data_IF_471910835130
#
_entry.id   IF_471910835130
#
_cell.length_a   1.000
_cell.length_b   1.000
_cell.length_c   1.000
_cell.angle_alpha   90.00
_cell.angle_beta   90.00
_cell.angle_gamma   90.00
#
_symmetry.space_group_name_H-M   'P 1'
#
loop_
_entity.id
_entity.type
_entity.pdbx_description
1 polymer ?
#
# COMPACT_ATOMS: atom_id res chain seq x y z
N UNK A 1 -39.52 -31.01 -7.96
CA UNK A 1 -37.98 -31.12 -7.89
C UNK A 1 -37.22 -29.54 -8.38
N UNK A 2 -38.04 -28.91 -9.41
CA UNK A 2 -37.55 -27.54 -10.04
C UNK A 2 -37.42 -26.28 -9.14
N UNK A 3 -38.15 -26.33 -8.01
CA UNK A 3 -38.71 -25.86 -6.88
C UNK A 3 -37.05 -25.10 -6.03
N UNK A 4 -36.92 -26.54 -5.65
CA UNK A 4 -35.70 -26.39 -4.91
C UNK A 4 -34.74 -26.75 -5.23
N UNK A 5 -34.55 -26.40 -6.17
CA UNK A 5 -32.87 -26.42 -7.02
C UNK A 5 -32.71 -25.20 -6.73
N UNK A 6 -33.73 -24.07 -7.59
CA UNK A 6 -33.97 -22.84 -7.56
C UNK A 6 -34.06 -22.10 -6.18
N UNK A 7 -34.37 -22.54 -5.13
CA UNK A 7 -33.80 -21.70 -3.96
C UNK A 7 -32.97 -22.12 -3.29
N UNK A 8 -32.15 -23.46 -3.55
CA UNK A 8 -31.03 -24.07 -3.00
C UNK A 8 -29.65 -22.75 -4.10
N UNK A 9 -30.18 -23.01 -5.18
CA UNK A 9 -28.91 -21.91 -6.15
C UNK A 9 -29.33 -20.26 -5.46
N UNK A 10 -30.39 -19.83 -5.44
CA UNK A 10 -30.72 -18.42 -5.02
C UNK A 10 -30.25 -18.15 -3.66
N UNK A 11 -30.18 -18.93 -2.63
CA UNK A 11 -30.14 -18.94 -1.56
C UNK A 11 -28.13 -19.00 -1.35
N UNK A 12 -27.39 -19.55 -2.04
CA UNK A 12 -25.87 -19.98 -2.52
C UNK A 12 -25.45 -18.93 -3.28
N UNK A 13 -26.03 -17.89 -4.13
CA UNK A 13 -25.92 -16.39 -4.55
C UNK A 13 -25.99 -15.70 -3.41
N UNK A 14 -26.70 -15.34 -2.69
CA UNK A 14 -27.10 -14.35 -1.78
C UNK A 14 -25.75 -14.63 -0.77
N UNK A 15 -25.66 -15.72 -0.37
CA UNK A 15 -24.38 -16.04 0.70
C UNK A 15 -23.07 -15.65 0.11
N UNK A 16 -22.49 -16.15 -1.64
CA UNK A 16 -21.51 -15.83 -1.83
C UNK A 16 -21.60 -14.40 -1.90
N UNK A 17 -22.66 -13.30 -2.05
CA UNK A 17 -22.67 -11.94 -2.09
C UNK A 17 -22.35 -11.27 -0.87
N UNK A 18 -22.95 -11.98 0.24
CA UNK A 18 -22.79 -11.50 1.82
C UNK A 18 -21.10 -11.65 1.91
N UNK A 19 -20.76 -12.39 1.72
CA UNK A 19 -19.16 -12.57 1.77
C UNK A 19 -18.18 -11.70 1.04
N UNK A 20 -18.21 -11.73 -0.48
CA UNK A 20 -17.76 -10.39 -1.26
C UNK A 20 -17.98 -9.16 -0.44
N UNK A 21 -19.30 -8.70 0.16
CA UNK A 21 -19.61 -7.58 0.47
C UNK A 21 -18.76 -7.35 2.17
N UNK A 22 -18.71 -8.28 2.86
CA UNK A 22 -17.86 -8.21 3.63
C UNK A 22 -16.54 -8.20 3.69
N UNK A 23 -15.78 -8.80 2.29
CA UNK A 23 -14.27 -8.36 2.17
C UNK A 23 -14.38 -6.97 1.61
N UNK A 24 -15.10 -6.60 0.76
CA UNK A 24 -14.48 -5.29 0.00
C UNK A 24 -15.13 -4.01 1.36
N UNK A 25 -15.84 -4.37 2.64
CA UNK A 25 -16.36 -3.77 3.80
C UNK A 25 -14.82 -3.83 4.60
N UNK A 26 -13.99 -5.04 4.67
CA UNK A 26 -12.93 -4.78 5.49
C UNK A 26 -11.92 -4.23 4.57
N UNK A 27 -11.76 -4.15 3.36
CA UNK A 27 -10.82 -3.20 2.47
C UNK A 27 -10.95 -2.05 2.70
N UNK A 28 -12.49 -1.58 2.73
CA UNK A 28 -12.36 -0.44 3.11
C UNK A 28 -11.55 0.41 4.26
N UNK A 29 -11.43 -0.83 5.24
CA UNK A 29 -11.15 -0.27 6.65
C UNK A 29 -9.67 -0.30 6.45
N UNK A 30 -9.00 -1.36 5.89
CA UNK A 30 -7.93 -1.50 5.67
C UNK A 30 -6.72 -0.30 5.22
N UNK A 31 -7.76 0.38 4.03
CA UNK A 31 -7.83 1.52 3.14
C UNK A 31 -7.20 2.84 3.92
N UNK A 32 -8.75 2.97 4.87
CA UNK A 32 -9.05 3.99 5.38
C UNK A 32 -7.29 4.09 6.75
N UNK A 33 -6.99 2.78 7.16
CA UNK A 33 -5.65 2.61 8.20
C UNK A 33 -4.65 2.89 7.07
N UNK A 34 -4.26 2.43 5.85
CA UNK A 34 -3.73 3.08 4.80
C UNK A 34 -3.13 4.69 5.17
N UNK A 35 -4.13 5.58 4.80
CA UNK A 35 -4.39 6.84 4.56
C UNK A 35 -4.15 7.38 5.57
N UNK A 36 -4.36 7.04 7.11
CA UNK A 36 -4.07 7.28 8.88
C UNK A 36 -2.13 7.27 8.25
N UNK A 37 -1.99 5.72 8.22
CA UNK A 37 -0.48 5.36 8.15
C UNK A 37 0.46 6.65 6.95
N UNK A 38 0.06 6.75 6.17
CA UNK A 38 0.65 7.98 5.09
C UNK A 38 0.54 8.99 5.79
N UNK A 39 -0.29 9.64 6.77
CA UNK A 39 -0.35 10.96 7.05
C UNK A 39 0.49 11.00 8.28
N UNK A 40 0.63 9.64 9.04
CA UNK A 40 1.85 9.79 9.96
C UNK A 40 3.12 9.73 9.34
N UNK A 41 3.65 9.11 8.29
CA UNK A 41 4.84 9.18 7.53
C UNK A 41 5.10 10.30 7.10
N UNK A 42 3.81 11.06 6.67
CA UNK A 42 3.95 12.30 6.41
C UNK A 42 4.37 13.50 7.55
N UNK A 43 3.73 13.28 8.27
CA UNK A 43 3.77 14.33 9.52
C UNK A 43 5.20 14.27 10.20
N UNK A 44 5.65 12.99 10.55
CA UNK A 44 7.27 12.76 10.50
C UNK A 44 8.33 12.86 10.17
N UNK A 45 7.73 13.21 8.90
CA UNK A 45 9.10 13.69 7.90
C UNK A 45 9.88 12.24 7.48
N UNK A 46 9.03 11.12 7.48
CA UNK A 46 9.35 9.68 7.56
C UNK A 46 9.43 9.11 5.51
N UNK A 47 8.94 9.86 5.12
CA UNK A 47 8.80 9.52 3.17
C UNK A 47 9.88 9.28 2.99
N UNK A 48 11.28 9.92 3.15
CA UNK A 48 12.37 9.96 2.07
C UNK A 48 13.65 8.81 2.61
N UNK A 49 13.44 7.98 3.84
CA UNK A 49 14.51 7.49 4.50
C UNK A 49 14.78 6.07 3.98
N UNK A 50 13.95 5.77 3.25
CA UNK A 50 13.89 4.66 2.89
C UNK A 50 14.66 4.74 1.30
N UNK A 51 15.99 5.15 0.65
CA UNK A 51 16.68 5.47 -0.61
C UNK A 51 16.52 4.32 -1.79
N UNK A 52 16.75 3.63 -1.34
CA UNK A 52 17.02 2.41 -2.12
C UNK A 52 15.32 1.69 -2.65
N UNK A 53 14.71 1.55 -3.68
CA UNK A 53 13.66 1.13 -4.39
C UNK A 53 13.82 -0.30 -4.45
N UNK A 54 13.34 -1.53 -3.40
CA UNK A 54 13.53 -2.96 -2.95
C UNK A 54 12.03 -3.78 -3.08
N UNK A 55 11.40 -3.51 -4.15
CA UNK A 55 10.05 -4.05 -3.99
C UNK A 55 9.34 -5.07 -3.30
N UNK A 56 10.73 -6.18 -3.77
CA UNK A 56 10.35 -7.69 -2.97
C UNK A 56 11.34 -7.90 -2.47
N UNK A 57 12.92 -7.74 -2.16
CA UNK A 57 13.34 -7.80 -1.21
C UNK A 57 13.64 -6.69 0.57
N UNK A 58 12.65 -5.75 -0.12
CA UNK A 58 12.34 -4.72 0.80
C UNK A 58 11.31 -5.08 1.57
N UNK A 59 10.88 -6.16 2.09
CA UNK A 59 9.50 -6.75 2.68
C UNK A 59 10.03 -6.97 4.16
N UNK A 60 11.21 -7.18 3.81
CA UNK A 60 12.07 -7.50 5.99
C UNK A 60 12.85 -5.97 6.13
N UNK A 61 12.87 -5.56 7.11
CA UNK A 61 13.39 -4.51 7.35
C UNK A 61 14.94 -5.25 7.80
N UNK A 62 15.87 -4.06 7.89
CA UNK A 62 17.45 -4.76 8.45
C UNK A 62 17.04 -5.30 9.68
N UNK A 63 18.47 -6.71 9.49
CA UNK A 63 17.70 -7.69 10.43
C UNK A 63 19.08 -7.97 11.35
N UNK A 64 20.30 -7.06 11.00
CA UNK A 64 21.39 -7.19 11.81
C UNK A 64 22.04 -5.55 11.82
N UNK A 65 22.71 -5.37 12.56
CA UNK A 65 23.97 -4.31 12.96
C UNK A 65 24.46 -4.02 11.67
N UNK A 66 25.26 -4.39 10.76
CA UNK A 66 25.92 -4.38 9.66
C UNK A 66 24.92 -3.36 8.76
N UNK A 67 23.56 -4.62 8.28
CA UNK A 67 22.50 -4.17 6.97
C UNK A 67 21.83 -2.31 8.21
N UNK A 68 21.58 -2.38 9.40
CA UNK A 68 21.46 -0.79 9.32
C UNK A 68 22.26 -0.38 9.40
N UNK A 69 23.31 -0.21 9.70
CA UNK A 69 24.59 0.71 9.40
C UNK A 69 24.35 1.22 7.89
N UNK A 70 24.33 0.01 6.79
CA UNK A 70 24.41 0.45 5.34
C UNK A 70 23.21 1.10 4.98
N UNK A 71 21.80 0.90 5.23
CA UNK A 71 20.90 1.48 4.91
C UNK A 71 20.90 2.96 5.48
N UNK A 72 21.78 3.46 6.46
CA UNK A 72 22.05 4.75 7.38
C UNK A 72 22.88 5.58 6.73
N UNK A 73 23.84 5.00 5.90
CA UNK A 73 24.73 5.25 4.89
C UNK A 73 24.47 5.75 3.91
N UNK A 74 23.34 4.85 3.37
CA UNK A 74 22.86 5.49 2.11
C UNK A 74 21.82 6.69 2.55
N UNK A 75 21.51 6.36 3.60
CA UNK A 75 20.43 7.46 4.37
C UNK A 75 21.07 8.99 4.25
N UNK A 76 22.55 8.93 5.05
CA UNK A 76 23.19 9.82 4.89
C UNK A 76 23.60 11.10 4.09
N UNK A 77 23.67 10.18 2.55
CA UNK A 77 24.19 10.34 1.23
C UNK A 77 22.86 11.53 0.58
N UNK A 78 21.78 11.17 1.09
CA UNK A 78 20.35 11.85 0.40
C UNK A 78 20.68 13.70 1.22
N UNK A 79 19.62 14.18 0.02
CA UNK A 79 19.43 15.56 0.15
C UNK A 79 18.45 15.53 1.77
N UNK A 80 17.78 14.86 1.99
CA UNK A 80 17.23 14.86 3.46
C UNK A 80 17.91 14.79 4.61
N UNK A 81 18.99 14.06 4.34
CA UNK A 81 19.98 14.24 5.61
C UNK A 81 20.91 15.37 5.61
N UNK A 82 21.42 16.07 4.51
CA UNK A 82 22.07 17.30 4.53
C UNK A 82 20.82 18.51 4.77
N UNK A 83 20.34 18.58 4.57
CA UNK A 83 19.19 19.59 4.90
C UNK A 83 17.96 19.69 5.63
N UNK A 84 17.90 18.83 6.26
CA UNK A 84 16.64 18.59 7.43
C UNK A 84 17.15 17.90 8.51
N UNK A 85 18.18 16.78 8.36
CA UNK A 85 18.62 15.37 9.43
C UNK A 85 19.89 15.88 9.70
N UNK A 86 20.46 16.47 9.21
CA UNK A 86 22.21 16.81 9.87
C UNK A 86 22.30 16.38 11.07
N UNK A 87 23.19 15.51 11.23
CA UNK A 87 23.70 15.18 12.57
C UNK A 87 22.81 14.01 13.20
N UNK A 88 21.62 13.91 12.85
CA UNK A 88 21.02 12.73 13.30
C UNK A 88 21.73 11.25 13.71
N UNK A 89 21.62 10.61 14.65
CA UNK A 89 22.19 9.34 15.12
C UNK A 89 21.30 8.09 14.27
N UNK A 90 21.86 6.75 14.80
CA UNK A 90 21.24 5.74 13.94
C UNK A 90 19.73 5.47 14.77
N UNK A 91 20.14 6.19 16.20
CA UNK A 91 18.56 5.60 16.63
C UNK A 91 17.43 6.60 15.99
N UNK A 92 18.03 7.55 15.73
CA UNK A 92 17.15 8.47 15.26
C UNK A 92 16.53 8.32 13.87
N UNK A 93 16.91 7.95 13.22
CA UNK A 93 17.02 7.42 11.53
C UNK A 93 16.04 6.01 11.67
N UNK A 94 16.24 4.85 12.53
CA UNK A 94 15.16 3.90 13.13
C UNK A 94 14.05 4.51 13.13
N UNK A 95 13.94 5.56 13.85
CA UNK A 95 12.35 5.94 14.02
C UNK A 95 12.14 6.71 13.35
N UNK A 96 12.29 7.12 12.09
CA UNK A 96 11.66 8.16 10.63
C UNK A 96 11.58 6.49 9.62
N UNK A 97 12.80 5.52 9.63
CA UNK A 97 13.00 4.03 8.86
C UNK A 97 11.64 3.32 9.15
N UNK A 98 11.08 3.32 10.48
CA UNK A 98 10.31 2.55 10.98
C UNK A 98 8.69 2.84 10.34
N UNK A 99 8.26 3.98 10.34
CA UNK A 99 6.67 4.60 9.79
C UNK A 99 7.23 4.01 8.11
N UNK A 100 7.92 4.89 7.29
CA UNK A 100 8.63 4.93 6.28
C UNK A 100 8.06 2.85 5.64
N UNK A 101 9.13 2.26 6.08
CA UNK A 101 9.14 0.75 5.97
C UNK A 101 7.65 0.15 6.31
N UNK A 102 6.43 0.32 7.43
CA UNK A 102 5.10 0.23 7.79
C UNK A 102 3.71 0.41 7.04
N UNK A 103 4.55 1.95 6.28
CA UNK A 103 3.47 2.53 5.19
C UNK A 103 3.81 1.42 4.00
N UNK A 104 5.09 1.03 3.61
CA UNK A 104 5.45 0.25 2.36
C UNK A 104 4.89 -1.11 2.81
N UNK A 105 4.93 -1.73 3.63
CA UNK A 105 4.60 -2.73 4.39
C UNK A 105 3.17 -2.99 4.07
N UNK A 106 2.42 -2.32 4.65
CA UNK A 106 0.99 -2.33 4.98
C UNK A 106 0.16 -1.91 3.46
N UNK A 107 1.12 -0.97 2.05
CA UNK A 107 0.43 -1.17 1.01
C UNK A 107 0.45 -2.90 0.61
N UNK A 108 1.80 -3.66 0.91
CA UNK A 108 1.85 -4.83 0.34
C UNK A 108 0.77 -5.65 1.12
N UNK A 109 0.40 -5.36 1.97
CA UNK A 109 -0.31 -6.93 2.70
C UNK A 109 -1.98 -5.99 2.45
N UNK A 110 -2.09 -4.99 2.15
CA UNK A 110 -3.33 -4.79 1.25
C UNK A 110 -3.64 -5.37 -0.19
N UNK A 111 -1.98 -5.03 -1.05
CA UNK A 111 -2.59 -5.83 -2.09
C UNK A 111 -2.75 -7.41 -2.47
N UNK A 112 -2.16 -8.40 -1.30
CA UNK A 112 -2.51 -9.49 -1.05
C UNK A 112 -3.57 -9.96 -0.21
N UNK A 113 -4.22 -9.05 0.44
CA UNK A 113 -5.28 -8.94 0.99
C UNK A 113 -6.63 -8.65 0.17
N UNK A 114 -6.44 -8.12 -0.86
CA UNK A 114 -7.37 -8.05 -1.92
C UNK A 114 -6.98 -9.05 -2.97
N UNK A 115 -5.98 -8.97 -3.25
CA UNK A 115 -5.85 -9.53 -4.73
C UNK A 115 -5.69 -11.66 -4.38
N UNK A 116 -5.31 -11.73 -3.21
CA UNK A 116 -5.82 -13.47 -2.85
C UNK A 116 -6.93 -14.19 -2.90
N UNK A 117 -7.78 -13.00 -2.24
CA UNK A 117 -9.30 -13.90 -2.50
C UNK A 117 -10.21 -13.74 -3.61
N UNK A 118 -9.36 -12.36 -4.74
CA UNK A 118 -9.76 -11.95 -5.63
C UNK A 118 -9.66 -13.42 -6.72
N UNK A 119 -8.34 -13.58 -6.47
CA UNK A 119 -8.07 -14.92 -6.97
C UNK A 119 -8.48 -15.63 -6.91
N UNK A 120 -8.85 -15.89 -5.77
CA UNK A 120 -9.75 -17.64 -5.43
C UNK A 120 -10.74 -17.30 -5.66
N UNK A 121 -11.88 -16.02 -5.70
CA UNK A 121 -13.11 -15.93 -6.20
C UNK A 121 -13.11 -16.32 -7.66
N UNK A 122 -12.10 -15.56 -8.48
CA UNK A 122 -11.54 -15.98 -9.87
C UNK A 122 -11.94 -17.68 -10.30
N UNK A 123 -11.05 -18.45 -10.08
CA UNK A 123 -10.37 -19.92 -10.23
C UNK A 123 -12.05 -20.12 -9.57
N UNK A 124 -12.69 -20.30 -8.41
CA UNK A 124 -13.74 -20.74 -7.71
C UNK A 124 -15.32 -20.36 -9.17
N UNK A 125 -15.05 -19.64 -10.08
CA UNK A 125 -16.05 -18.74 -10.93
C UNK A 125 -17.54 -18.36 -9.71
N UNK A 126 -16.71 -17.65 -8.78
CA UNK A 126 -17.92 -17.46 -7.06
C UNK A 126 -18.13 -15.83 -7.39
N UNK A 127 -17.16 -14.91 -8.53
CA UNK A 127 -17.34 -13.74 -8.53
C UNK A 127 -18.61 -13.20 -9.37
N UNK A 128 -20.15 -12.57 -8.30
CA UNK A 128 -20.76 -11.87 -8.82
C UNK A 128 -20.55 -11.50 -9.91
N UNK A 129 -22.05 -11.81 -10.84
CA UNK A 129 -21.96 -11.47 -12.28
C UNK A 129 -21.82 -10.10 -12.59
N UNK A 130 -21.00 -9.43 -13.21
CA UNK A 130 -20.83 -7.88 -13.72
C UNK A 130 -19.85 -7.56 -12.64
N UNK A 131 -18.81 -8.09 -11.97
CA UNK A 131 -17.64 -7.55 -11.29
C UNK A 131 -16.79 -8.31 -11.24
N UNK A 132 -16.35 -8.82 -11.77
CA UNK A 132 -14.88 -9.79 -12.44
C UNK A 132 -13.88 -8.74 -12.92
N UNK A 133 -14.44 -7.74 -13.87
CA UNK A 133 -13.75 -6.76 -14.56
C UNK A 133 -13.30 -5.41 -13.41
N UNK A 134 -14.25 -5.27 -12.68
CA UNK A 134 -14.47 -3.81 -11.98
C UNK A 134 -12.98 -4.62 -10.90
N UNK A 135 -13.16 -5.56 -9.83
CA UNK A 135 -12.20 -5.85 -9.24
C UNK A 135 -10.86 -6.09 -9.89
N UNK A 136 -11.01 -6.53 -11.16
CA UNK A 136 -9.66 -6.31 -11.86
C UNK A 136 -9.56 -5.48 -11.97
N UNK A 137 -10.13 -4.56 -12.41
CA UNK A 137 -9.82 -3.45 -12.71
C UNK A 137 -8.86 -2.04 -11.46
N UNK A 138 -10.07 -2.80 -10.24
CA UNK A 138 -9.58 -1.92 -8.48
C UNK A 138 -8.35 -3.00 -8.49
N UNK A 139 -7.80 -3.73 -8.38
CA UNK A 139 -6.11 -4.51 -8.24
C UNK A 139 -5.19 -3.69 -9.03
N UNK A 140 -5.57 -3.49 -10.35
CA UNK A 140 -4.37 -2.95 -11.09
C UNK A 140 -4.65 -1.85 -10.78
N UNK A 141 -4.96 -1.09 -10.68
CA UNK A 141 -5.46 0.33 -10.05
C UNK A 141 -4.64 0.45 -8.60
N UNK A 142 -4.99 -0.80 -7.89
CA UNK A 142 -4.13 -1.03 -6.63
C UNK A 142 -2.20 -1.06 -6.47
N UNK A 143 -2.46 -1.58 -7.44
CA UNK A 143 -0.81 -1.70 -8.26
C UNK A 143 -0.43 -0.77 -9.00
N UNK A 144 -1.04 0.14 -9.17
CA UNK A 144 -0.55 1.67 -9.85
C UNK A 144 -0.29 2.70 -9.12
N UNK A 145 -0.73 2.50 -8.10
CA UNK A 145 -0.42 3.42 -6.91
C UNK A 145 0.68 3.16 -5.99
N UNK A 146 1.34 1.84 -6.29
CA UNK A 146 2.78 1.80 -5.74
C UNK A 146 3.83 2.42 -6.79
N UNK A 147 3.38 2.71 -8.47
CA UNK A 147 3.94 3.71 -9.09
C UNK A 147 3.82 4.97 -9.04
N UNK A 148 2.94 4.89 -8.60
CA UNK A 148 2.78 6.79 -7.75
C UNK A 148 3.33 7.26 -7.29
N UNK A 149 3.49 6.15 -6.28
CA UNK A 149 4.09 6.35 -4.53
C UNK A 149 5.45 6.34 -4.83
N UNK A 150 6.30 5.26 -5.79
CA UNK A 150 7.90 5.57 -6.14
C UNK A 150 7.85 6.97 -6.51
N UNK A 151 7.00 7.19 -8.17
CA UNK A 151 7.25 8.73 -8.45
C UNK A 151 7.16 9.84 -7.82
N UNK A 152 6.51 9.56 -6.59
CA UNK A 152 6.38 10.49 -5.39
C UNK A 152 7.65 10.90 -4.87
N UNK A 153 7.77 9.75 -3.99
CA UNK A 153 9.09 9.94 -3.47
C UNK A 153 10.09 10.15 -4.48
N UNK A 154 10.57 9.45 -5.30
CA UNK A 154 11.51 9.65 -6.24
C UNK A 154 11.94 11.31 -6.34
N UNK A 155 11.15 12.09 -6.45
CA UNK A 155 10.67 13.83 -6.45
C UNK A 155 11.45 14.22 -5.25
N UNK A 156 11.96 13.59 -4.11
CA UNK A 156 13.11 14.19 -2.64
C UNK A 156 14.05 13.92 -2.65
N UNK A 157 14.43 13.04 -3.59
CA UNK A 157 15.53 11.91 -3.89
C UNK A 157 16.45 12.52 -4.52
N UNK A 158 16.20 13.28 -5.17
CA UNK A 158 17.24 14.35 -6.14
C UNK A 158 17.86 15.26 -6.02
N UNK A 159 17.34 16.73 -5.45
CA UNK A 159 17.95 18.09 -5.23
C UNK A 159 17.25 18.43 -4.34
N UNK A 160 16.10 18.59 -4.10
CA UNK A 160 15.18 18.58 -2.37
C UNK A 160 14.50 17.96 -1.72
N UNK A 161 15.02 18.08 -0.20
CA UNK A 161 14.82 17.24 0.85
C UNK A 161 13.25 17.37 1.03
N UNK A 162 12.13 17.45 -0.03
CA UNK A 162 10.75 17.56 -0.13
C UNK A 162 10.31 16.63 -1.28
N UNK A 163 9.47 15.87 -0.83
CA UNK A 163 8.09 15.31 -2.05
C UNK A 163 7.39 16.20 -2.63
N UNK A 164 7.64 16.62 -4.04
CA UNK A 164 6.61 17.23 -4.82
C UNK A 164 4.96 17.40 -4.22
N UNK A 165 4.37 18.48 -3.61
CA UNK A 165 3.48 18.58 -3.73
C UNK A 165 2.11 17.89 -4.52
N UNK A 166 2.29 18.23 -5.73
CA UNK A 166 1.35 17.86 -6.81
C UNK A 166 1.84 16.26 -6.83
N UNK A 167 2.87 15.67 -6.80
CA UNK A 167 2.82 14.35 -7.24
C UNK A 167 2.49 13.63 -5.54
N UNK A 168 2.12 14.11 -4.47
CA UNK A 168 1.51 13.99 -3.07
C UNK A 168 -0.12 13.85 -3.12
N UNK A 169 -0.48 15.08 -3.66
CA UNK A 169 -2.07 15.04 -4.56
C UNK A 169 -2.24 13.94 -5.22
N UNK A 170 -1.31 13.75 -6.28
CA UNK A 170 -1.98 12.73 -7.04
C UNK A 170 -1.76 11.60 -6.54
N UNK A 171 -0.87 11.01 -6.06
CA UNK A 171 -0.98 9.43 -5.20
C UNK A 171 -2.69 9.63 -4.59
N UNK A 172 -2.51 10.81 -3.41
CA UNK A 172 -3.78 10.75 -2.41
C UNK A 172 -5.23 10.80 -3.11
N UNK A 173 -5.48 11.79 -4.13
CA UNK A 173 -6.22 12.08 -4.87
C UNK A 173 -6.93 10.74 -5.79
N UNK A 174 -5.76 9.72 -6.21
CA UNK A 174 -5.84 8.55 -6.64
C UNK A 174 -6.44 7.31 -5.82
N UNK A 175 -5.65 7.66 -4.64
CA UNK A 175 -5.71 6.70 -3.48
C UNK A 175 -7.94 6.66 -3.20
N UNK A 176 -8.03 8.12 -2.99
CA UNK A 176 -9.72 8.22 -2.37
C UNK A 176 -10.60 8.17 -3.88
N UNK A 177 -10.20 8.10 -5.25
CA UNK A 177 -10.72 7.41 -6.59
C UNK A 177 -10.86 5.57 -6.39
N UNK A 178 -9.88 5.14 -5.85
CA UNK A 178 -10.03 4.32 -5.80
C UNK A 178 -10.71 3.63 -4.50
N UNK A 179 -11.03 4.48 -3.40
CA UNK A 179 -11.60 3.56 -2.28
C UNK A 179 -12.88 4.24 -2.33
N UNK A 180 -13.78 5.45 -3.73
CA UNK A 180 -14.63 5.31 -4.10
C UNK A 180 -15.23 4.86 -4.84
N UNK A 181 -14.53 3.86 -5.59
CA UNK A 181 -15.13 2.62 -6.91
C UNK A 181 -15.61 1.70 -5.84
#
# INVERSE_FOLDING_TARGET
MPAVSARLSANATSQSQKYVAFWLFGMAILVAIMVVIGGVTRLTGSGLSMVEWRPLMGTLPPLNAAEWQRVFDLYRASPEYDQLNYGMDLAGFKGIFFWEYFHRLWGRLLGLAFGLPLLVLLLTRRVPPGYAGRFTALLCLGGFQGVIGWWMVKSGLTEVASVSQYRLAVHLGTALVIFSL
#
